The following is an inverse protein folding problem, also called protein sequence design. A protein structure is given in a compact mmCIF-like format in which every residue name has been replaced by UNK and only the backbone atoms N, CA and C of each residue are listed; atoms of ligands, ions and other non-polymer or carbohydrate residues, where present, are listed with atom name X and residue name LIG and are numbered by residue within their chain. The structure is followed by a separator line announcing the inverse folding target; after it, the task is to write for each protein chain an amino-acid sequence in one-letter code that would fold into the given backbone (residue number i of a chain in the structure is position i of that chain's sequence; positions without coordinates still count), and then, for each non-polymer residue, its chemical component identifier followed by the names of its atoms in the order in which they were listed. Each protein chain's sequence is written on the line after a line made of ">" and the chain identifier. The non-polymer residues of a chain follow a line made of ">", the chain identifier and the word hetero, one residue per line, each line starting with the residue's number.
data_IF_056111143852
#
_entry.id   IF_056111143852
#
_cell.length_a   1.000
_cell.length_b   1.000
_cell.length_c   1.000
_cell.angle_alpha   90.00
_cell.angle_beta   90.00
_cell.angle_gamma   90.00
#
_symmetry.space_group_name_H-M   'P 1'
#
loop_
_entity.id
_entity.type
_entity.pdbx_description
1 polymer ?
#
# COMPACT_ATOMS: atom_id res chain seq x y z
N UNK A 1 16.38 26.19 -15.38
CA UNK A 1 14.55 25.95 -15.65
C UNK A 1 14.44 25.95 -14.32
N UNK A 2 13.05 26.15 -13.95
CA UNK A 2 12.94 25.83 -12.17
C UNK A 2 11.57 25.67 -12.08
N UNK A 3 11.26 24.05 -13.33
CA UNK A 3 10.38 23.38 -12.56
C UNK A 3 10.28 22.26 -13.61
N UNK A 4 9.66 20.82 -12.97
CA UNK A 4 10.34 19.82 -13.95
C UNK A 4 8.89 19.55 -15.13
N UNK A 5 9.36 19.56 -16.51
CA UNK A 5 8.27 18.90 -17.14
C UNK A 5 7.17 17.96 -17.09
N UNK A 6 7.58 17.18 -16.19
CA UNK A 6 6.64 15.79 -15.65
C UNK A 6 7.31 15.46 -14.12
N UNK A 7 6.46 15.39 -13.52
CA UNK A 7 5.94 14.29 -12.33
C UNK A 7 5.90 12.82 -12.33
N UNK A 8 6.31 11.86 -12.13
CA UNK A 8 5.54 10.73 -12.22
C UNK A 8 5.69 10.26 -11.09
N UNK A 9 4.43 9.75 -10.15
CA UNK A 9 4.54 8.98 -9.18
C UNK A 9 4.05 7.52 -9.07
N UNK A 10 4.78 6.83 -8.77
CA UNK A 10 4.95 5.21 -9.21
C UNK A 10 4.60 4.49 -7.49
N UNK A 11 3.70 4.25 -7.42
CA UNK A 11 3.67 2.86 -6.59
C UNK A 11 4.80 1.79 -6.41
N UNK A 12 5.30 1.16 -5.06
CA UNK A 12 6.26 0.40 -5.28
C UNK A 12 5.59 -1.25 -6.19
N UNK A 13 5.83 -2.15 -6.27
CA UNK A 13 6.12 -3.20 -6.51
C UNK A 13 5.22 -4.18 -5.88
N UNK A 14 4.54 -5.11 -6.09
CA UNK A 14 4.22 -6.24 -5.01
C UNK A 14 4.97 -6.95 -4.29
N UNK A 15 4.59 -6.55 -2.70
CA UNK A 15 5.04 -6.98 -1.79
C UNK A 15 5.17 -8.22 -1.56
N UNK A 16 5.58 -9.12 -0.51
CA UNK A 16 5.05 -9.70 0.28
C UNK A 16 4.35 -9.82 1.35
N UNK A 17 3.85 -8.56 2.08
CA UNK A 17 3.20 -8.34 2.41
C UNK A 17 1.57 -7.98 1.84
N UNK A 18 2.09 -7.62 0.44
CA UNK A 18 0.96 -7.73 -0.33
C UNK A 18 0.20 -8.91 -0.72
N UNK A 19 1.06 -9.94 -0.62
CA UNK A 19 0.63 -11.45 -0.91
C UNK A 19 0.64 -12.18 0.48
N UNK A 20 0.85 -11.56 1.36
CA UNK A 20 0.66 -12.42 2.43
C UNK A 20 0.38 -11.63 3.72
N UNK A 21 -0.26 -10.98 4.57
CA UNK A 21 -0.64 -9.90 5.15
C UNK A 21 0.03 -10.43 6.70
N UNK A 22 -0.05 -11.53 6.99
CA UNK A 22 0.48 -12.25 8.04
C UNK A 22 2.50 -12.10 8.35
N UNK A 23 2.76 -11.46 7.24
CA UNK A 23 4.17 -11.01 7.56
C UNK A 23 4.76 -9.81 8.88
N UNK A 24 3.46 -9.33 8.27
CA UNK A 24 3.48 -8.10 9.50
C UNK A 24 3.50 -8.13 10.66
N UNK A 25 2.67 -9.84 10.84
CA UNK A 25 3.52 -9.93 12.24
C UNK A 25 4.81 -10.23 13.22
N UNK A 26 5.64 -10.41 11.94
CA UNK A 26 7.24 -11.01 12.29
C UNK A 26 8.43 -10.02 11.69
N UNK A 27 7.82 -9.09 10.40
CA UNK A 27 8.32 -8.36 9.94
C UNK A 27 8.35 -6.63 10.21
N UNK A 28 9.12 -6.17 10.80
CA UNK A 28 8.42 -4.78 10.59
C UNK A 28 8.40 -4.17 9.47
N UNK A 29 6.95 -3.39 9.12
CA UNK A 29 6.73 -3.08 7.37
C UNK A 29 7.74 -2.53 6.84
N UNK A 30 8.44 -1.46 7.50
CA UNK A 30 9.92 -0.97 6.39
C UNK A 30 10.30 -1.62 5.79
N UNK A 31 10.75 -2.72 6.82
CA UNK A 31 11.99 -3.82 5.68
C UNK A 31 11.05 -4.98 5.10
N UNK A 32 9.58 -5.28 4.66
CA UNK A 32 9.01 -5.98 3.79
C UNK A 32 9.60 -6.09 2.71
N UNK A 33 10.26 -7.02 2.03
CA UNK A 33 10.94 -7.24 0.19
C UNK A 33 9.52 -6.97 -0.52
N UNK A 34 10.26 -7.01 -1.74
CA UNK A 34 9.18 -7.21 -2.82
C UNK A 34 9.39 -8.95 -3.10
N UNK A 35 8.36 -9.28 -3.66
CA UNK A 35 8.29 -10.42 -4.25
C UNK A 35 8.91 -10.91 -5.77
N UNK A 36 9.21 -12.61 -6.08
CA UNK A 36 9.76 -12.25 -7.79
C UNK A 36 9.02 -11.63 -8.40
N UNK A 37 7.99 -11.74 -8.57
CA UNK A 37 6.84 -11.00 -9.33
C UNK A 37 7.06 -9.56 -9.28
N UNK A 38 7.21 -9.42 -8.14
CA UNK A 38 7.09 -7.43 -8.05
C UNK A 38 8.22 -6.80 -8.60
N UNK A 39 9.53 -8.10 -8.28
CA UNK A 39 10.93 -7.65 -8.82
C UNK A 39 10.57 -7.72 -10.23
N UNK A 40 9.78 -8.51 -11.11
CA UNK A 40 9.63 -8.19 -12.39
C UNK A 40 8.86 -6.64 -12.93
N UNK A 41 7.95 -6.32 -12.14
CA UNK A 41 7.22 -5.48 -12.26
C UNK A 41 7.91 -4.08 -11.76
N UNK A 42 9.08 -4.28 -11.23
CA UNK A 42 9.59 -2.88 -11.14
C UNK A 42 10.69 -3.14 -12.46
N UNK A 43 11.18 -3.98 -12.86
CA UNK A 43 12.39 -3.86 -14.28
C UNK A 43 10.89 -3.43 -15.15
N UNK A 44 10.08 -3.87 -15.62
CA UNK A 44 8.53 -3.44 -16.38
C UNK A 44 8.42 -1.95 -16.17
N UNK A 45 8.58 -1.66 -15.16
CA UNK A 45 8.09 0.11 -14.98
C UNK A 45 9.22 0.50 -15.20
N UNK A 46 10.20 0.30 -15.24
CA UNK A 46 11.65 0.91 -15.96
C UNK A 46 11.72 1.11 -17.26
N UNK A 47 11.43 -0.27 -17.78
CA UNK A 47 11.11 -0.32 -19.37
C UNK A 47 10.27 0.95 -20.16
N UNK A 48 8.93 0.83 -19.00
CA UNK A 48 7.98 1.98 -19.74
C UNK A 48 8.61 3.14 -18.91
N UNK A 49 8.64 3.65 -17.99
CA UNK A 49 9.85 4.85 -17.73
C UNK A 49 10.11 5.60 -18.75
N UNK A 50 11.43 4.65 -19.40
CA UNK A 50 12.31 4.78 -20.31
C UNK A 50 11.60 5.39 -21.54
N UNK A 51 10.40 4.84 -22.17
CA UNK A 51 10.20 5.34 -23.10
C UNK A 51 9.15 6.37 -23.24
N UNK A 52 8.50 6.93 -22.08
CA UNK A 52 8.52 8.23 -21.50
C UNK A 52 9.36 9.38 -21.43
N UNK A 53 10.44 9.28 -21.52
CA UNK A 53 11.59 10.13 -21.19
C UNK A 53 11.99 10.73 -22.65
N UNK A 54 12.62 11.85 -23.01
CA UNK A 54 13.28 12.67 -24.25
C UNK A 54 14.78 12.76 -24.05
N UNK A 55 15.20 12.35 -24.65
CA UNK A 55 17.19 12.53 -25.09
C UNK A 55 17.36 13.22 -23.56
N UNK A 56 17.07 14.38 -24.33
CA UNK A 56 17.20 15.34 -23.26
C UNK A 56 16.82 15.79 -21.40
N UNK A 57 16.57 15.06 -21.11
CA UNK A 57 15.44 14.98 -19.90
C UNK A 57 16.86 14.39 -19.16
N UNK A 58 16.93 15.53 -17.68
CA UNK A 58 17.66 15.09 -16.25
C UNK A 58 16.69 14.38 -15.81
N UNK A 59 17.06 13.56 -15.12
CA UNK A 59 16.16 12.63 -13.70
C UNK A 59 16.49 12.78 -12.47
N UNK A 60 15.66 13.43 -11.52
CA UNK A 60 15.66 12.95 -10.11
C UNK A 60 14.88 11.81 -9.73
N UNK A 61 15.06 10.94 -8.90
CA UNK A 61 14.26 10.03 -7.86
C UNK A 61 14.39 10.21 -6.50
N UNK A 62 13.27 10.58 -6.15
CA UNK A 62 12.92 10.78 -4.64
C UNK A 62 12.18 9.67 -4.20
N UNK A 63 12.60 8.78 -3.51
CA UNK A 63 12.28 7.25 -3.48
C UNK A 63 12.12 7.44 -1.69
N UNK A 64 10.55 6.29 -1.01
CA UNK A 64 10.54 6.39 0.57
C UNK A 64 12.01 5.35 0.57
N UNK A 65 11.84 5.56 2.24
CA UNK A 65 13.27 4.59 2.56
C UNK A 65 12.38 3.03 2.52
N UNK A 66 11.47 2.52 2.66
CA UNK A 66 10.93 1.25 3.07
C UNK A 66 12.01 0.63 1.83
N UNK A 67 11.94 -0.76 2.02
CA UNK A 67 13.10 -1.63 1.15
C UNK A 67 11.82 -1.95 0.15
N UNK A 68 10.86 -2.59 0.08
CA UNK A 68 9.89 -2.87 -1.44
C UNK A 68 9.98 -1.27 -1.87
N UNK A 69 10.31 -0.20 -1.33
CA UNK A 69 10.42 1.15 -2.55
C UNK A 69 11.61 1.18 -3.01
N UNK A 70 12.43 0.59 -2.19
CA UNK A 70 14.61 1.35 -2.61
C UNK A 70 14.77 0.05 -3.69
N UNK A 71 13.87 -1.39 -3.65
CA UNK A 71 13.94 -1.84 -4.61
C UNK A 71 13.20 -2.03 -5.67
N UNK A 72 12.11 -1.49 -5.44
CA UNK A 72 11.49 -1.22 -7.17
C UNK A 72 12.56 -0.12 -7.43
N UNK A 73 13.02 1.19 -7.13
CA UNK A 73 13.81 2.07 -7.29
C UNK A 73 14.71 1.29 -8.46
N UNK A 74 15.58 0.41 -7.61
CA UNK A 74 16.55 -0.37 -8.36
C UNK A 74 16.06 -1.49 -9.43
N UNK A 75 14.84 -1.68 -9.75
CA UNK A 75 14.35 -1.96 -10.68
C UNK A 75 14.14 -1.38 -12.02
N UNK A 76 13.58 -0.15 -11.74
CA UNK A 76 13.38 0.99 -12.63
C UNK A 76 14.78 1.04 -13.17
N UNK A 77 15.99 1.68 -12.26
CA UNK A 77 17.36 2.01 -12.67
C UNK A 77 17.83 1.23 -13.35
N UNK A 78 17.73 -0.40 -13.43
CA UNK A 78 18.64 -0.83 -14.13
C UNK A 78 18.05 -0.70 -15.45
N UNK A 79 16.80 -0.49 -15.92
CA UNK A 79 16.48 0.11 -17.48
C UNK A 79 16.91 1.42 -17.88
N UNK A 80 16.68 2.41 -16.81
CA UNK A 80 17.49 3.40 -17.07
C UNK A 80 18.83 3.89 -17.79
N UNK A 81 19.89 3.11 -17.62
CA UNK A 81 21.25 2.66 -17.96
C UNK A 81 21.09 3.04 -19.28
N UNK A 82 20.16 2.65 -20.14
CA UNK A 82 19.86 2.51 -21.32
C UNK A 82 19.71 4.22 -21.52
N UNK A 83 19.44 4.77 -21.07
CA UNK A 83 19.09 6.68 -21.04
C UNK A 83 20.59 7.54 -21.45
N UNK A 84 20.18 8.36 -22.11
CA UNK A 84 21.54 9.18 -22.94
C UNK A 84 22.43 9.86 -21.58
N UNK A 85 21.51 10.48 -20.41
CA UNK A 85 21.63 11.10 -19.09
C UNK A 85 21.77 10.31 -17.93
N UNK A 86 21.57 8.97 -18.35
CA UNK A 86 21.74 8.54 -17.12
C UNK A 86 22.60 8.84 -15.76
N UNK A 87 23.85 8.87 -16.26
CA UNK A 87 25.24 9.41 -15.88
C UNK A 87 24.73 10.55 -14.61
N UNK A 88 23.50 11.18 -15.27
CA UNK A 88 23.03 12.31 -14.11
C UNK A 88 22.21 11.99 -13.15
N UNK A 89 21.51 11.46 -13.30
CA UNK A 89 20.73 10.59 -12.79
C UNK A 89 20.69 10.90 -11.15
N UNK A 90 20.19 11.24 -10.11
CA UNK A 90 20.30 11.34 -8.60
C UNK A 90 19.05 10.74 -8.08
N UNK A 91 19.26 10.27 -7.40
CA UNK A 91 18.03 9.20 -6.22
C UNK A 91 18.78 9.56 -5.08
N UNK A 92 17.60 10.35 -4.62
CA UNK A 92 17.63 10.62 -3.23
C UNK A 92 16.11 9.76 -2.52
N UNK A 93 16.64 9.86 -0.85
CA UNK A 93 15.88 9.09 -0.15
C UNK A 93 15.20 10.15 0.83
N UNK A 94 13.45 10.01 1.14
CA UNK A 94 12.65 11.03 1.54
C UNK A 94 11.43 10.05 2.50
N UNK A 95 12.05 10.19 3.93
CA UNK A 95 11.05 9.59 4.83
C UNK A 95 9.28 9.82 5.31
N UNK A 96 9.52 11.42 4.38
CA UNK A 96 8.22 12.22 4.41
C UNK A 96 7.40 11.07 3.79
N UNK A 97 7.81 10.24 2.52
CA UNK A 97 6.67 9.76 1.61
C UNK A 97 6.75 8.27 1.69
N UNK A 98 6.97 7.97 3.10
CA UNK A 98 6.84 6.27 3.65
C UNK A 98 5.39 6.48 3.89
N UNK A 99 4.87 4.74 3.42
CA UNK A 99 3.67 4.66 3.95
C UNK A 99 3.06 4.90 4.90
N UNK A 100 1.37 4.99 5.35
CA UNK A 100 0.69 5.23 6.34
C UNK A 100 1.10 4.22 7.69
N UNK A 101 1.85 4.49 8.68
CA UNK A 101 2.17 3.88 9.65
C UNK A 101 0.66 3.03 10.43
N UNK A 102 0.92 1.94 10.28
CA UNK A 102 -0.16 0.57 10.90
C UNK A 102 0.08 0.01 11.98
N UNK A 103 1.13 0.85 12.65
CA UNK A 103 1.57 0.34 14.53
C UNK A 103 3.16 -0.65 14.01
N UNK A 104 3.20 -1.35 15.34
CA UNK A 104 4.53 -1.78 15.32
C UNK A 104 4.56 -3.51 14.27
N UNK A 105 3.71 -4.27 15.27
CA UNK A 105 3.61 -5.57 14.39
C UNK A 105 2.09 -5.72 14.78
N UNK A 106 1.56 -6.17 13.41
CA UNK A 106 0.26 -6.11 13.08
C UNK A 106 -0.26 -7.28 14.28
N UNK A 107 -1.50 -7.41 14.90
CA UNK A 107 -2.11 -8.34 15.38
C UNK A 107 -2.82 -9.09 14.71
N UNK A 108 -3.55 -10.49 15.18
CA UNK A 108 -3.90 -11.53 14.48
C UNK A 108 -4.81 -11.41 13.77
N UNK A 109 -5.34 -12.17 12.48
CA UNK A 109 -6.24 -11.93 11.11
C UNK A 109 -7.36 -11.32 11.81
N UNK A 110 -7.66 -11.62 13.05
CA UNK A 110 -9.35 -11.64 13.71
C UNK A 110 -8.86 -9.97 13.69
N UNK A 111 -7.93 -9.80 14.79
CA UNK A 111 -7.90 -8.52 15.02
C UNK A 111 -7.79 -7.32 14.06
N UNK A 112 -7.17 -8.00 13.09
CA UNK A 112 -6.70 -7.26 11.84
C UNK A 112 -8.00 -6.62 10.75
N UNK A 113 -9.18 -8.17 10.87
CA UNK A 113 -9.68 -7.48 9.87
C UNK A 113 -11.51 -6.86 10.87
N UNK A 114 -11.25 -7.01 11.92
CA UNK A 114 -12.04 -6.11 13.03
C UNK A 114 -11.79 -4.64 12.71
N UNK A 115 -10.53 -4.43 12.94
CA UNK A 115 -9.49 -3.30 12.61
C UNK A 115 -10.03 -2.62 11.24
N UNK A 116 -10.26 -3.59 10.22
CA UNK A 116 -10.36 -2.89 9.13
C UNK A 116 -11.97 -2.59 8.56
N UNK A 117 -12.47 -3.18 9.40
CA UNK A 117 -13.61 -2.87 9.32
C UNK A 117 -14.63 -1.80 10.39
N UNK A 118 -13.86 -1.19 11.01
CA UNK A 118 -13.84 -0.38 11.71
C UNK A 118 -13.48 1.16 10.81
N UNK A 119 -11.90 0.63 10.55
CA UNK A 119 -11.87 2.00 9.42
C UNK A 119 -12.78 2.40 8.24
N UNK A 120 -12.90 0.90 7.63
CA UNK A 120 -13.74 1.02 6.72
C UNK A 120 -15.00 2.10 7.10
N UNK A 121 -16.11 1.45 7.87
CA UNK A 121 -17.19 2.36 8.53
C UNK A 121 -16.49 3.90 9.20
N UNK A 122 -15.74 3.91 9.61
CA UNK A 122 -15.02 5.25 10.15
C UNK A 122 -14.66 6.67 9.42
N UNK A 123 -13.92 5.84 8.18
CA UNK A 123 -13.31 6.59 6.97
C UNK A 123 -11.72 6.78 7.21
N UNK A 124 -11.22 6.51 6.15
CA UNK A 124 -9.64 6.21 6.26
C UNK A 124 -9.03 7.53 6.57
N UNK A 125 -9.56 8.42 6.09
CA UNK A 125 -8.72 9.85 6.57
C UNK A 125 -8.65 10.18 7.65
N UNK A 126 -9.73 9.94 8.55
CA UNK A 126 -9.70 10.08 10.31
C UNK A 126 -9.18 9.01 10.94
N UNK A 127 -9.16 7.65 10.51
CA UNK A 127 -9.32 6.85 11.51
C UNK A 127 -7.78 6.73 12.02
N UNK A 128 -7.58 6.23 13.07
CA UNK A 128 -6.25 6.39 14.25
C UNK A 128 -6.19 4.71 14.43
N UNK A 129 -4.94 4.45 13.82
CA UNK A 129 -4.54 2.95 13.73
C UNK A 129 -3.61 2.99 15.03
N UNK A 130 -4.13 2.15 15.80
CA UNK A 130 -3.74 2.02 17.65
C UNK A 130 -1.84 1.28 17.61
N UNK A 131 -1.06 2.70 17.35
CA UNK A 131 -0.09 2.62 17.66
C UNK A 131 0.66 3.02 16.30
N UNK A 132 -0.06 3.57 15.55
CA UNK A 132 0.10 3.80 14.00
C UNK A 132 -0.40 5.67 14.03
N UNK A 133 -0.27 5.33 12.58
CA UNK A 133 -0.81 6.64 12.05
C UNK A 133 -2.21 7.19 11.07
N UNK A 134 -2.79 8.05 11.69
CA UNK A 134 -4.43 8.55 10.42
C UNK A 134 -3.49 9.30 8.92
N UNK A 135 -4.69 8.77 8.19
CA UNK A 135 -4.28 9.66 6.62
C UNK A 135 -4.50 11.24 6.91
N UNK A 136 -4.81 11.62 8.19
CA UNK A 136 -4.20 13.28 8.17
C UNK A 136 -3.09 13.53 9.16
N UNK A 137 -2.88 12.99 9.45
CA UNK A 137 -1.36 12.79 10.02
C UNK A 137 -0.11 12.60 9.43
N UNK A 138 -0.73 11.39 8.02
CA UNK A 138 0.20 11.42 7.00
C UNK A 138 0.14 12.75 5.81
N UNK A 139 -1.19 13.53 5.91
CA UNK A 139 -1.06 15.01 5.13
C UNK A 139 -0.44 15.94 6.06
N UNK A 140 0.00 15.89 7.12
CA UNK A 140 0.82 16.68 7.63
C UNK A 140 2.35 16.92 7.27
N UNK A 141 2.95 15.79 7.51
CA UNK A 141 4.11 15.25 6.91
C UNK A 141 4.17 14.81 5.65
N UNK A 142 3.30 15.12 4.53
CA UNK A 142 3.20 15.85 3.85
C UNK A 142 3.30 16.77 2.46
N UNK A 143 2.54 17.65 3.76
CA UNK A 143 2.58 18.99 3.30
C UNK A 143 3.63 19.94 3.74
N UNK A 144 4.44 18.89 4.60
CA UNK A 144 6.36 19.58 4.75
C UNK A 144 7.00 19.33 3.70
N UNK A 145 7.03 18.15 3.37
CA UNK A 145 7.44 17.83 1.73
C UNK A 145 7.21 18.30 0.26
N UNK A 146 5.83 18.45 0.71
CA UNK A 146 5.29 19.67 -0.85
C UNK A 146 6.02 20.88 -0.89
N UNK A 147 6.06 21.55 0.44
CA UNK A 147 7.10 22.69 0.71
C UNK A 147 8.19 22.67 0.45
N UNK A 148 9.09 21.82 0.75
CA UNK A 148 10.40 21.37 0.24
C UNK A 148 10.39 21.38 -0.74
N UNK A 149 9.75 20.32 -1.44
CA UNK A 149 9.70 20.58 -3.03
C UNK A 149 9.77 21.67 -4.18
N UNK A 150 8.42 21.78 -3.58
CA UNK A 150 8.18 23.37 -4.32
C UNK A 150 9.30 24.48 -4.15
N UNK A 151 9.72 24.91 -2.87
CA UNK A 151 11.04 25.31 -2.78
C UNK A 151 12.32 24.84 -3.83
N UNK A 152 12.61 23.70 -3.80
CA UNK A 152 13.63 22.95 -4.86
C UNK A 152 13.23 23.66 -6.58
N UNK A 153 11.97 23.39 -6.56
CA UNK A 153 11.49 23.87 -8.06
C UNK A 153 12.49 25.36 -8.18
N UNK A 154 12.16 26.31 -7.51
CA UNK A 154 13.36 27.50 -7.88
C UNK A 154 14.78 27.42 -8.28
N UNK A 155 15.04 26.33 -8.03
CA UNK A 155 16.82 25.92 -8.75
C UNK A 155 16.26 25.57 -10.26
N UNK A 156 17.31 26.46 -10.24
CA UNK A 156 17.28 26.67 -12.46
C UNK A 156 17.73 25.54 -12.99
N UNK A 157 19.07 24.44 -12.37
CA UNK A 157 19.02 23.09 -12.37
C UNK A 157 18.28 21.69 -11.94
N UNK A 158 17.52 22.43 -11.68
CA UNK A 158 16.29 21.10 -11.17
C UNK A 158 15.66 20.38 -12.48
N UNK A 159 16.25 18.87 -12.19
CA UNK A 159 15.92 18.04 -13.37
C UNK A 159 14.34 17.83 -14.34
N UNK A 160 14.06 17.92 -15.70
CA UNK A 160 13.34 18.08 -16.58
C UNK A 160 12.18 17.24 -15.99
N UNK A 161 13.18 15.95 -15.13
CA UNK A 161 11.45 14.80 -14.98
C UNK A 161 11.64 14.87 -13.42
N UNK A 162 10.68 14.86 -12.50
CA UNK A 162 10.95 13.88 -11.27
C UNK A 162 9.91 12.87 -11.07
N UNK A 163 10.86 11.91 -10.28
CA UNK A 163 9.89 10.63 -10.33
C UNK A 163 10.09 10.10 -8.33
N UNK A 164 8.65 9.95 -8.50
CA UNK A 164 8.37 9.60 -6.85
C UNK A 164 8.04 8.17 -6.65
N UNK A 165 8.73 7.42 -6.00
CA UNK A 165 8.70 6.34 -5.52
C UNK A 165 8.32 5.83 -4.31
N UNK A 166 6.47 5.60 -4.01
CA UNK A 166 6.18 5.74 -3.28
C UNK A 166 4.92 4.47 -2.88
N UNK A 167 3.89 4.63 -1.62
CA UNK A 167 2.56 3.80 -1.56
C UNK A 167 1.56 3.95 -2.23
N UNK A 168 0.72 3.32 -2.11
CA UNK A 168 -0.54 3.06 -2.64
C UNK A 168 -1.55 4.43 -1.92
N UNK A 169 -1.57 4.55 -0.14
CA UNK A 169 -2.23 5.79 0.17
C UNK A 169 -1.63 6.81 0.57
N UNK A 170 -0.51 7.22 0.41
CA UNK A 170 0.72 7.98 0.39
C UNK A 170 0.78 9.09 -1.08
N UNK A 171 -0.24 7.74 -2.06
CA UNK A 171 0.30 8.53 -3.49
C UNK A 171 -1.47 9.41 -3.65
N UNK A 172 -1.89 8.62 -2.81
CA UNK A 172 -3.86 9.21 -3.35
C UNK A 172 -3.51 10.66 -1.77
N UNK A 173 -2.53 10.57 -0.98
CA UNK A 173 -2.53 12.06 0.08
C UNK A 173 -1.89 13.14 -0.73
N UNK A 174 -0.74 12.62 -1.33
CA UNK A 174 0.40 13.33 -2.06
C UNK A 174 -0.67 14.53 -2.88
N UNK A 175 -1.55 13.46 -3.83
CA UNK A 175 -2.77 14.04 -4.57
C UNK A 175 -3.70 15.00 -3.63
N UNK A 176 -4.10 14.59 -2.97
CA UNK A 176 -4.92 15.49 -2.22
C UNK A 176 -4.60 16.78 -1.63
N UNK A 177 -3.47 16.57 -1.45
CA UNK A 177 -2.21 18.25 -1.09
C UNK A 177 -2.36 18.80 -1.88
N UNK A 178 -1.99 18.25 -2.87
CA UNK A 178 -1.31 18.85 -4.23
C UNK A 178 -2.54 19.50 -5.20
N UNK A 179 -3.62 18.79 -5.44
CA UNK A 179 -4.20 19.71 -5.90
C UNK A 179 -5.74 20.08 -5.07
N UNK A 180 -5.27 20.11 -3.69
CA UNK A 180 -6.52 20.43 -2.31
C UNK A 180 -7.95 19.72 -3.21
N UNK A 181 -7.97 18.57 -3.12
CA UNK A 181 -8.92 17.72 -2.70
C UNK A 181 -9.75 17.45 -1.47
N UNK A 182 -11.07 17.58 -1.61
CA UNK A 182 -11.83 17.48 -0.16
C UNK A 182 -11.62 16.75 0.29
N UNK A 183 -12.24 16.04 1.62
CA UNK A 183 -11.77 14.88 2.35
C UNK A 183 -12.52 13.32 1.65
N UNK A 184 -13.94 14.46 0.87
CA UNK A 184 -14.99 13.31 0.34
C UNK A 184 -14.37 12.65 -0.78
N UNK A 185 -13.88 13.22 -1.49
CA UNK A 185 -13.31 13.06 -2.86
C UNK A 185 -11.95 12.27 -2.41
N UNK A 186 -11.03 12.37 -1.72
CA UNK A 186 -9.65 11.40 -1.78
C UNK A 186 -10.67 9.76 -0.52
N UNK A 187 -11.86 10.13 -0.07
CA UNK A 187 -12.63 8.79 0.60
C UNK A 187 -12.99 7.69 -0.24
N UNK A 188 -13.22 9.04 -1.61
CA UNK A 188 -14.01 8.06 -2.65
C UNK A 188 -12.98 7.09 -3.66
N UNK A 189 -11.77 7.85 -3.47
CA UNK A 189 -10.75 7.48 -4.09
C UNK A 189 -10.08 5.45 -3.72
N UNK A 190 -9.59 5.09 -5.19
CA UNK A 190 -9.48 3.66 -4.72
C UNK A 190 -8.22 3.80 -4.64
N UNK A 191 -7.27 2.73 -4.12
CA UNK A 191 -5.69 2.59 -4.56
C UNK A 191 -5.23 2.35 -5.37
N UNK A 192 -3.98 2.88 -5.70
CA UNK A 192 -3.30 2.51 -7.09
C UNK A 192 -2.72 1.64 -7.10
N UNK A 193 -2.59 1.32 -8.14
CA UNK A 193 -1.95 -0.34 -8.67
C UNK A 193 -0.85 -0.85 -8.69
N UNK A 194 -0.05 -1.92 -8.40
CA UNK A 194 1.68 -1.71 -8.55
C UNK A 194 2.04 -1.13 -9.69
N UNK A 195 3.17 -0.52 -9.61
CA UNK A 195 3.72 -0.02 -10.80
C UNK A 195 3.09 0.67 -11.50
N UNK A 196 1.94 1.37 -11.03
CA UNK A 196 0.77 2.03 -11.95
C UNK A 196 1.59 3.45 -11.82
N UNK A 197 1.51 4.50 -12.58
CA UNK A 197 1.69 5.73 -13.38
C UNK A 197 0.89 6.54 -13.03
N UNK A 198 1.06 7.91 -11.77
CA UNK A 198 0.17 8.66 -11.42
C UNK A 198 1.18 10.11 -12.39
N UNK A 199 0.71 10.10 -13.45
CA UNK A 199 1.73 11.22 -14.66
C UNK A 199 0.71 12.65 -14.33
N UNK A 200 1.75 13.70 -14.03
CA UNK A 200 1.51 15.16 -13.19
C UNK A 200 2.85 16.13 -14.78
N UNK A 201 1.56 16.56 -15.52
CA UNK A 201 2.19 17.01 -16.45
C UNK A 201 2.13 18.93 -16.36
N UNK A 202 3.86 19.52 -17.04
CA UNK A 202 3.62 20.80 -16.26
C UNK A 202 3.32 21.45 -17.83
N UNK A 203 1.56 22.08 -17.28
CA UNK A 203 1.04 23.40 -18.27
C UNK A 203 2.02 24.48 -18.48
N UNK A 204 2.44 24.82 -19.80
CA UNK A 204 3.23 25.50 -20.12
C UNK A 204 2.69 27.36 -20.00
N UNK A 205 1.13 26.89 -19.87
CA UNK A 205 0.46 28.38 -20.01
C UNK A 205 0.12 28.90 -18.60
N UNK A 206 -0.24 28.08 -17.85
CA UNK A 206 -1.04 27.96 -16.29
C UNK A 206 0.16 27.69 -15.26
N UNK A 207 1.20 27.33 -15.86
CA UNK A 207 2.58 27.21 -14.62
C UNK A 207 2.03 26.20 -13.59
N UNK A 208 1.05 25.34 -13.77
CA UNK A 208 0.68 24.08 -13.25
C UNK A 208 0.77 22.99 -13.07
N UNK A 209 0.59 22.10 -12.77
CA UNK A 209 0.36 20.48 -13.30
C UNK A 209 -0.79 19.48 -13.55
N UNK A 210 -1.20 19.13 -14.44
CA UNK A 210 -2.31 18.71 -15.16
C UNK A 210 -2.25 17.35 -14.77
N UNK A 211 -3.02 17.13 -13.73
CA UNK A 211 -3.15 15.17 -13.66
C UNK A 211 -3.69 14.49 -14.62
N UNK A 212 -2.82 14.09 -15.73
CA UNK A 212 -3.07 13.33 -17.23
C UNK A 212 -3.67 11.94 -16.53
N UNK A 213 -3.19 11.15 -15.51
CA UNK A 213 -3.52 10.04 -14.99
C UNK A 213 -5.34 10.16 -14.61
N UNK A 214 -6.36 9.11 -15.40
CA UNK A 214 -7.89 9.10 -14.48
C UNK A 214 -7.73 8.65 -13.41
N UNK A 215 -7.74 8.80 -12.19
CA UNK A 215 -7.98 8.16 -10.96
C UNK A 215 -9.41 7.36 -11.27
N UNK A 216 -9.27 6.70 -10.38
CA UNK A 216 -10.35 5.32 -9.98
C UNK A 216 -10.72 5.71 -8.61
N UNK A 217 -12.62 5.80 -8.49
CA UNK A 217 -13.37 5.75 -7.49
C UNK A 217 -14.32 4.95 -7.05
N UNK A 218 -14.52 4.74 -6.11
CA UNK A 218 -15.81 3.91 -5.42
C UNK A 218 -17.14 4.31 -6.26
N UNK A 219 -17.23 5.52 -6.36
CA UNK A 219 -18.96 6.14 -6.90
C UNK A 219 -18.82 5.76 -8.45
N UNK A 220 -17.44 5.76 -8.97
CA UNK A 220 -17.70 5.65 -10.38
C UNK A 220 -17.96 3.77 -10.69
N UNK A 221 -17.22 2.98 -10.07
CA UNK A 221 -17.66 1.42 -10.09
C UNK A 221 -18.99 1.43 -9.65
N UNK A 222 -19.42 1.97 -8.27
CA UNK A 222 -21.04 1.53 -8.19
C UNK A 222 -21.85 2.09 -9.12
N UNK A 223 -21.76 2.93 -9.78
CA UNK A 223 -22.79 3.45 -10.93
C UNK A 223 -22.28 2.35 -11.72
N UNK A 224 -21.57 2.24 -12.36
CA UNK A 224 -21.29 1.02 -13.63
C UNK A 224 -21.91 -0.21 -13.25
N UNK A 225 -21.81 -0.56 -11.77
CA UNK A 225 -22.29 -1.61 -11.36
C UNK A 225 -23.81 -1.69 -11.53
N UNK A 226 -24.57 -0.33 -10.99
CA UNK A 226 -25.95 -0.28 -11.02
C UNK A 226 -26.76 -0.14 -12.34
N UNK A 227 -25.93 0.63 -13.43
CA UNK A 227 -26.27 0.18 -14.83
C UNK A 227 -25.99 -1.00 -15.22
N UNK A 228 -24.93 -1.77 -15.03
CA UNK A 228 -24.98 -3.34 -15.20
C UNK A 228 -26.35 -3.89 -14.75
N UNK A 229 -26.29 -4.18 -13.63
CA UNK A 229 -28.21 -4.87 -13.16
C UNK A 229 -29.24 -4.21 -13.48
N UNK A 230 -28.57 -2.45 -14.39
CA UNK A 230 -30.24 -2.27 -14.86
C UNK A 230 -31.01 -3.02 -15.97
N UNK A 231 -29.14 -3.43 -16.85
CA UNK A 231 -29.34 -3.75 -17.93
C UNK A 231 -29.49 -5.68 -18.18
N UNK A 232 -28.87 -6.15 -17.04
CA UNK A 232 -28.81 -7.52 -16.84
C UNK A 232 -29.46 -8.29 -15.95
N UNK A 233 -30.46 -7.46 -15.24
CA UNK A 233 -31.53 -7.31 -14.16
C UNK A 233 -30.05 -7.62 -12.70
N UNK A 234 -31.23 -6.99 -11.66
CA UNK A 234 -30.41 -7.31 -10.45
C UNK A 234 -30.55 -8.34 -9.78
N UNK A 235 -29.91 -8.22 -8.23
CA UNK A 235 -30.36 -9.46 -7.79
C UNK A 235 -31.77 -9.92 -7.33
N UNK A 236 -32.28 -10.99 -7.32
CA UNK A 236 -33.69 -11.28 -7.12
C UNK A 236 -33.84 -10.60 -5.77
N UNK A 237 -35.59 -10.24 -5.72
CA UNK A 237 -36.40 -9.60 -4.60
C UNK A 237 -36.57 -10.49 -3.34
N UNK A 238 -35.77 -11.78 -3.44
CA UNK A 238 -35.11 -12.71 -2.52
C UNK A 238 -34.26 -12.74 -1.44
N UNK A 239 -33.07 -12.30 -2.53
CA UNK A 239 -31.91 -12.31 -2.30
C UNK A 239 -31.63 -10.83 -1.69
N UNK A 240 -32.68 -9.71 -2.10
CA UNK A 240 -32.54 -8.09 -1.42
C UNK A 240 -32.81 -8.24 0.37
N UNK A 241 -34.03 -9.05 -0.04
CA UNK A 241 -34.81 -9.40 1.51
C UNK A 241 -34.06 -10.24 2.77
N UNK A 242 -32.69 -10.77 2.24
CA UNK A 242 -32.10 -11.36 3.14
C UNK A 242 -31.27 -10.89 3.11
N UNK A 243 -30.56 -9.92 2.48
CA UNK A 243 -29.28 -8.90 3.03
C UNK A 243 -29.64 -7.84 3.99
N UNK A 244 -31.00 -7.18 3.34
CA UNK A 244 -32.03 -6.69 4.32
C UNK A 244 -32.07 -6.91 5.81
N UNK A 245 -32.57 -8.11 5.66
CA UNK A 245 -33.06 -8.81 7.12
C UNK A 245 -31.38 -9.16 7.49
N UNK A 246 -30.53 -9.27 7.04
CA UNK A 246 -29.25 -9.83 7.63
C UNK A 246 -28.59 -7.97 7.87
N UNK A 247 -28.29 -6.96 7.37
CA UNK A 247 -28.63 -5.38 7.97
C UNK A 247 -29.21 -5.19 9.37
N UNK A 248 -30.34 -5.76 9.29
CA UNK A 248 -31.13 -4.87 10.30
C UNK A 248 -31.37 -5.89 11.84
N UNK A 249 -30.14 -7.00 11.28
CA UNK A 249 -30.30 -7.60 12.96
C UNK A 249 -28.56 -7.16 13.40
N UNK A 250 -28.05 -6.19 12.90
CA UNK A 250 -26.57 -5.61 13.07
C UNK A 250 -26.17 -4.65 13.86
N UNK A 251 -26.45 -4.28 14.96
CA UNK A 251 -26.15 -3.39 15.91
C UNK A 251 -25.18 -3.07 15.96
N UNK A 252 -23.98 -2.75 14.71
CA UNK A 252 -22.31 -2.93 15.35
C UNK A 252 -21.95 -2.02 16.31
N UNK A 253 -21.70 -2.14 17.31
CA UNK A 253 -21.19 -0.95 17.99
C UNK A 253 -19.55 -1.01 18.04
N UNK A 254 -18.93 0.09 17.53
CA UNK A 254 -17.39 0.07 17.51
C UNK A 254 -16.65 0.03 18.72
N UNK A 255 -17.18 1.09 19.72
CA UNK A 255 -16.61 1.50 20.65
C UNK A 255 -17.32 1.31 21.86
N UNK A 256 -17.10 1.40 23.07
CA UNK A 256 -17.68 0.91 24.45
C UNK A 256 -15.96 0.91 25.82
N UNK A 257 -16.58 0.53 26.94
CA UNK A 257 -15.70 0.45 27.43
C UNK A 257 -14.46 -1.20 27.40
N UNK A 258 -13.33 -1.09 27.29
CA UNK A 258 -11.84 -2.08 26.34
C UNK A 258 -12.18 -3.18 27.37
N UNK A 259 -12.43 -3.08 29.05
CA UNK A 259 -12.90 -4.38 29.70
C UNK A 259 -14.74 -4.68 30.51
N UNK A 260 -15.35 -3.81 29.48
CA UNK A 260 -16.67 -3.70 29.52
C UNK A 260 -16.94 -3.12 30.90
N UNK A 261 -17.51 -1.58 31.18
CA UNK A 261 -17.98 -1.37 32.48
C UNK A 261 -19.54 -1.35 32.95
N UNK A 262 -19.96 -1.89 33.53
CA UNK A 262 -21.61 -1.66 34.15
C UNK A 262 -22.51 -0.56 34.34
N UNK A 263 -22.21 0.51 33.01
CA UNK A 263 -22.41 1.88 33.68
C UNK A 263 -23.74 1.75 33.65
N UNK A 264 -24.33 0.72 33.90
CA UNK A 264 -26.21 0.39 34.52
C UNK A 264 -26.67 -0.09 35.80
N UNK A 265 -25.37 0.24 36.78
CA UNK A 265 -25.30 -0.50 37.84
C UNK A 265 -25.62 0.81 39.38
N UNK A 266 -26.49 2.02 38.67
CA UNK A 266 -26.89 3.25 39.99
C UNK A 266 -28.26 3.38 39.27
N UNK A 267 -28.76 3.36 40.17
CA UNK A 267 -30.11 3.19 40.43
C UNK A 267 -31.54 2.59 39.40
N UNK A 268 -31.85 0.85 39.56
CA UNK A 268 -33.19 0.48 40.12
C UNK A 268 -33.17 -0.47 40.80
N UNK A 269 -34.20 -0.40 41.78
CA UNK A 269 -34.16 -1.57 42.75
C UNK A 269 -35.03 -2.69 42.23
N UNK A 270 -34.11 -4.01 42.96
CA UNK A 270 -34.62 -5.39 42.83
C UNK A 270 -35.88 -5.88 42.08
N UNK A 271 -35.95 -6.86 41.33
CA UNK A 271 -37.07 -8.32 41.69
C UNK A 271 -36.13 -9.01 41.40
N UNK A 272 -35.81 -10.01 42.86
CA UNK A 272 -35.39 -11.47 41.96
C UNK A 272 -36.49 -11.89 41.04
N UNK A 273 -35.52 -13.08 40.16
CA UNK A 273 -35.82 -14.32 39.90
C UNK A 273 -34.35 -15.03 39.76
N UNK A 274 -34.42 -16.33 40.48
CA UNK A 274 -33.32 -17.36 40.95
C UNK A 274 -33.10 -18.09 39.75
N UNK A 275 -32.02 -18.96 39.76
CA UNK A 275 -31.12 -20.20 39.64
C UNK A 275 -30.71 -20.20 38.61
N UNK A 276 -29.43 -20.95 37.89
CA UNK A 276 -28.82 -21.60 37.29
C UNK A 276 -27.52 -21.63 36.68
N UNK A 277 -26.61 -22.03 37.80
CA UNK A 277 -25.58 -22.38 36.84
C UNK A 277 -25.56 -23.54 36.44
N UNK A 278 -25.20 -23.90 34.59
CA UNK A 278 -25.01 -24.55 33.94
C UNK A 278 -23.80 -24.26 32.77
N UNK A 279 -22.65 -25.17 32.72
CA UNK A 279 -21.40 -25.16 31.84
C UNK A 279 -21.76 -24.47 30.26
N UNK A 280 -20.31 -24.41 29.63
CA UNK A 280 -20.74 -23.56 28.43
C UNK A 280 -20.67 -24.81 26.97
N UNK A 281 -21.08 -24.04 26.18
CA UNK A 281 -21.73 -24.80 24.67
C UNK A 281 -20.09 -24.40 24.02
N UNK A 282 -19.58 -25.66 23.76
CA UNK A 282 -19.10 -25.97 22.61
C UNK A 282 -19.75 -26.10 21.31
N UNK A 283 -19.57 -25.14 20.47
CA UNK A 283 -20.15 -25.52 18.87
C UNK A 283 -19.40 -24.04 18.23
N UNK A 284 -18.46 -25.26 18.11
CA UNK A 284 -17.51 -24.40 16.63
C UNK A 284 -18.08 -25.32 15.45
N UNK A 285 -18.72 -25.02 14.46
CA UNK A 285 -18.86 -25.17 12.73
C UNK A 285 -19.87 -24.36 11.92
N UNK A 286 -21.06 -23.46 12.55
CA UNK A 286 -21.82 -22.59 11.56
C UNK A 286 -21.83 -21.55 11.98
N UNK A 287 -21.12 -20.72 13.04
CA UNK A 287 -20.86 -18.68 13.37
C UNK A 287 -19.19 -18.77 12.31
N UNK A 288 -18.71 -19.34 11.62
CA UNK A 288 -17.82 -18.82 11.03
C UNK A 288 -18.21 -17.94 9.64
N UNK A 289 -18.85 -18.97 8.98
CA UNK A 289 -19.46 -18.71 7.79
C UNK A 289 -20.48 -17.60 7.62
N UNK A 290 -20.92 -17.40 8.71
CA UNK A 290 -22.01 -16.45 8.91
C UNK A 290 -21.49 -14.88 9.11
N UNK A 291 -20.91 -14.72 10.32
CA UNK A 291 -19.54 -14.08 10.31
C UNK A 291 -18.95 -13.63 9.15
N UNK A 292 -18.53 -14.62 8.42
CA UNK A 292 -17.23 -13.69 7.37
C UNK A 292 -18.90 -13.46 6.00
N UNK A 293 -19.64 -13.79 6.42
CA UNK A 293 -20.24 -13.20 5.16
C UNK A 293 -20.70 -11.91 5.85
N UNK A 294 -21.10 -11.57 7.00
CA UNK A 294 -21.58 -10.30 7.60
C UNK A 294 -20.62 -8.91 7.07
N UNK A 295 -19.28 -10.03 7.71
CA UNK A 295 -18.42 -8.54 7.35
C UNK A 295 -18.10 -8.37 5.82
N UNK A 296 -18.68 -9.48 5.17
CA UNK A 296 -18.18 -9.04 3.20
C UNK A 296 -19.25 -7.92 3.14
N UNK A 297 -20.43 -8.46 3.76
CA UNK A 297 -21.80 -7.83 3.31
C UNK A 297 -21.72 -5.98 3.64
N UNK A 298 -20.68 -5.72 5.24
CA UNK A 298 -20.52 -4.44 5.45
C UNK A 298 -19.15 -3.61 4.76
N UNK A 299 -18.74 -4.61 4.19
CA UNK A 299 -17.63 -3.77 3.29
C UNK A 299 -18.13 -3.28 2.00
N UNK A 300 -19.09 -4.53 1.36
CA UNK A 300 -19.87 -3.82 -0.03
C UNK A 300 -21.18 -2.80 0.19
N UNK A 301 -21.22 -2.68 1.50
CA UNK A 301 -22.48 -1.53 1.64
C UNK A 301 -21.38 -0.30 2.86
N UNK A 302 -19.84 -0.71 2.64
CA UNK A 302 -19.74 1.00 3.12
C UNK A 302 -18.72 1.35 2.01
N UNK A 303 -18.63 0.42 0.60
CA UNK A 303 -18.49 0.85 -0.51
C UNK A 303 -16.74 1.49 -0.74
N UNK A 304 -16.00 1.14 0.33
CA UNK A 304 -14.47 1.30 0.55
C UNK A 304 -13.64 -0.19 0.80
N UNK A 305 -12.34 0.24 0.02
CA UNK A 305 -11.23 -1.20 0.41
C UNK A 305 -10.78 -0.83 1.38
N UNK A 306 -10.78 -2.12 2.20
CA UNK A 306 -9.90 -2.58 3.68
C UNK A 306 -8.05 -1.85 3.27
N UNK A 307 -7.41 -1.11 2.44
CA UNK A 307 -6.42 -0.98 2.24
C UNK A 307 -5.76 -1.72 1.34
N UNK A 308 -6.32 -2.83 0.75
CA UNK A 308 -5.37 -4.50 0.12
C UNK A 308 -5.69 -3.68 -1.61
N UNK A 309 -4.73 -4.21 -2.29
CA UNK A 309 -4.61 -3.73 -3.63
C UNK A 309 -5.03 -5.14 -4.12
N UNK A 310 -6.17 -5.26 -4.96
CA UNK A 310 -6.65 -6.39 -5.99
C UNK A 310 -5.76 -7.38 -6.86
N UNK A 311 -4.75 -6.75 -7.16
CA UNK A 311 -3.69 -7.58 -7.35
C UNK A 311 -3.45 -8.88 -6.83
N UNK A 312 -4.02 -9.12 -5.84
CA UNK A 312 -3.35 -10.69 -5.01
C UNK A 312 -4.77 -11.64 -5.16
N UNK A 313 -5.81 -11.49 -6.21
CA UNK A 313 -6.73 -12.47 -6.05
C UNK A 313 -6.42 -12.92 -7.98
N UNK A 314 -6.32 -14.09 -7.61
CA UNK A 314 -6.17 -15.04 -9.12
C UNK A 314 -6.26 -14.30 -10.32
N UNK A 315 -5.89 -14.32 -11.29
CA UNK A 315 -6.26 -14.00 -12.67
C UNK A 315 -6.89 -15.42 -12.89
N UNK A 316 -8.63 -15.11 -12.99
CA UNK A 316 -8.97 -16.08 -13.70
C UNK A 316 -8.74 -15.80 -15.32
N UNK A 317 -7.88 -17.15 -15.79
CA UNK A 317 -7.80 -17.45 -16.99
C UNK A 317 -9.53 -17.03 -18.30
N UNK A 318 -9.12 -16.19 -18.87
CA UNK A 318 -9.82 -16.17 -20.22
C UNK A 318 -9.50 -17.48 -20.94
N UNK A 319 -10.92 -17.83 -20.82
CA UNK A 319 -10.44 -19.09 -21.93
C UNK A 319 -10.79 -18.79 -23.08
N UNK A 320 -10.46 -19.90 -24.40
CA UNK A 320 -10.20 -19.54 -25.62
C UNK A 320 -9.32 -18.85 -26.67
N UNK A 321 -8.69 -19.49 -27.16
CA UNK A 321 -9.02 -20.99 -28.12
C UNK A 321 -7.03 -21.43 -28.81
N UNK A 322 -7.21 -22.71 -28.97
CA UNK A 322 -6.13 -23.54 -29.72
C UNK A 322 -5.47 -22.80 -31.16
N UNK A 323 -4.40 -22.82 -30.95
CA UNK A 323 -3.38 -23.68 -31.98
C UNK A 323 -2.02 -23.82 -31.55
N UNK A 324 -1.87 -25.28 -31.93
CA UNK A 324 -0.46 -26.15 -31.85
C UNK A 324 0.67 -25.54 -32.51
N UNK A 325 1.56 -25.62 -31.80
CA UNK A 325 3.05 -25.61 -32.33
C UNK A 325 4.38 -25.55 -31.20
N UNK A 326 4.42 -26.99 -31.31
CA UNK A 326 5.96 -27.91 -30.54
C UNK A 326 7.25 -26.79 -31.21
N UNK A 327 7.85 -26.66 -30.24
CA UNK A 327 9.49 -27.25 -30.44
C UNK A 327 10.44 -27.27 -29.15
N UNK A 328 10.68 -28.01 -28.71
CA UNK A 328 11.37 -28.54 -27.85
C UNK A 328 12.51 -27.46 -26.78
N UNK A 329 13.04 -27.80 -25.23
CA UNK A 329 13.99 -28.08 -24.61
C UNK A 329 15.48 -27.09 -25.17
N UNK A 330 15.75 -26.57 -24.73
CA UNK A 330 17.30 -26.68 -23.87
C UNK A 330 17.39 -26.17 -22.44
N UNK A 331 17.49 -26.43 -21.34
CA UNK A 331 18.49 -25.88 -20.25
C UNK A 331 20.01 -26.21 -20.38
N UNK A 332 20.89 -24.99 -20.49
CA UNK A 332 22.02 -25.19 -20.05
C UNK A 332 22.83 -23.57 -19.38
N UNK A 333 23.89 -24.31 -18.58
CA UNK A 333 24.42 -23.11 -17.18
C UNK A 333 25.30 -22.14 -18.04
N UNK A 334 25.95 -21.09 -16.84
CA UNK A 334 26.13 -20.00 -16.62
C UNK A 334 27.92 -19.82 -17.62
N UNK A 335 28.08 -18.82 -17.99
CA UNK A 335 29.26 -18.40 -18.66
C UNK A 335 29.53 -16.83 -17.72
N UNK A 336 30.50 -17.05 -16.68
CA UNK A 336 31.59 -16.63 -16.97
C UNK A 336 32.04 -14.87 -16.70
N UNK A 337 32.30 -14.53 -15.55
CA UNK A 337 32.81 -12.75 -15.23
C UNK A 337 33.89 -12.50 -16.28
N UNK A 338 33.10 -10.83 -16.81
CA UNK A 338 34.70 -10.11 -16.98
C UNK A 338 34.79 -8.98 -15.76
N UNK A 339 36.17 -9.14 -15.48
CA UNK A 339 36.34 -8.16 -14.43
C UNK A 339 36.88 -6.66 -15.47
N UNK A 340 36.61 -5.78 -15.65
CA UNK A 340 37.81 -4.24 -16.43
C UNK A 340 37.58 -3.37 -14.92
N UNK A 341 38.36 -2.55 -15.23
CA UNK A 341 39.09 -2.22 -13.86
C UNK A 341 38.79 -0.60 -13.16
N UNK A 342 38.72 -0.23 -12.14
CA UNK A 342 38.98 0.77 -11.37
C UNK A 342 39.37 1.77 -11.72
N UNK A 343 38.34 3.01 -11.84
CA UNK A 343 38.62 4.12 -11.89
C UNK A 343 38.03 5.43 -11.39
N UNK A 344 37.83 6.05 -10.18
CA UNK A 344 36.72 6.95 -10.27
C UNK A 344 36.50 6.94 -8.66
N UNK A 345 36.81 7.05 -7.62
CA UNK A 345 35.50 7.33 -6.58
C UNK A 345 34.32 8.64 -7.16
N UNK A 346 32.87 8.12 -7.27
CA UNK A 346 32.04 8.56 -7.34
C UNK A 346 31.24 7.75 -7.41
N UNK A 347 30.53 7.04 -6.12
CA UNK A 347 29.58 5.78 -6.64
C UNK A 347 28.23 6.18 -7.17
N UNK A 348 28.22 5.93 -8.11
CA UNK A 348 26.64 5.98 -9.05
C UNK A 348 25.54 5.93 -8.59
N UNK A 349 24.27 6.15 -8.79
CA UNK A 349 22.96 5.89 -8.29
C UNK A 349 22.63 4.73 -7.66
N UNK A 350 23.00 3.68 -8.57
CA UNK A 350 23.03 2.34 -7.94
C UNK A 350 23.56 2.26 -7.36
N UNK A 351 24.93 2.09 -6.77
CA UNK A 351 25.44 1.68 -5.96
C UNK A 351 25.20 2.64 -4.36
N UNK A 352 24.99 4.09 -4.45
CA UNK A 352 24.43 4.43 -3.44
C UNK A 352 23.26 3.85 -2.99
N UNK A 353 22.29 3.18 -3.55
CA UNK A 353 21.53 2.61 -3.58
C UNK A 353 21.33 1.26 -2.70
N UNK A 354 22.69 0.11 -3.33
CA UNK A 354 22.94 -0.55 -3.09
C UNK A 354 23.18 -0.91 -1.98
N UNK A 355 24.27 0.17 -1.27
CA UNK A 355 24.53 0.27 0.42
C UNK A 355 23.64 0.44 0.92
N UNK A 356 22.18 0.97 0.75
CA UNK A 356 21.29 1.44 1.58
C UNK A 356 20.31 0.18 1.63
N UNK A 357 20.05 -0.62 0.71
CA UNK A 357 19.82 -2.02 0.80
C UNK A 357 20.58 -2.99 1.44
N UNK A 358 21.75 -3.21 1.16
CA UNK A 358 22.83 -3.89 1.89
C UNK A 358 23.01 -3.73 3.73
N UNK A 359 22.66 -2.38 3.96
CA UNK A 359 22.49 -1.90 5.55
C UNK A 359 21.38 -2.76 5.99
N UNK A 360 20.06 -2.82 5.57
CA UNK A 360 19.22 -3.59 5.86
C UNK A 360 19.56 -5.06 6.10
N UNK A 361 20.05 -5.37 5.04
CA UNK A 361 20.13 -6.83 4.87
C UNK A 361 21.00 -7.52 6.33
N UNK A 362 22.30 -6.55 6.42
CA UNK A 362 22.99 -6.83 7.57
C UNK A 362 22.37 -6.57 8.87
N UNK A 363 21.37 -5.59 8.62
CA UNK A 363 20.57 -5.74 9.65
C UNK A 363 19.47 -7.21 10.34
N UNK A 364 19.00 -7.30 9.47
CA UNK A 364 18.37 -8.72 8.86
C UNK A 364 19.38 -9.99 9.68
N UNK A 365 20.36 -10.31 9.71
CA UNK A 365 21.64 -11.13 10.29
C UNK A 365 21.56 -10.75 11.68
N UNK A 366 21.90 -9.46 11.69
CA UNK A 366 22.46 -9.15 13.05
C UNK A 366 20.86 -9.48 14.08
N UNK A 367 19.82 -8.87 13.81
CA UNK A 367 18.47 -9.26 14.08
C UNK A 367 18.43 -11.19 14.61
N UNK A 368 18.77 -11.61 13.70
CA UNK A 368 17.90 -12.91 13.84
C UNK A 368 19.46 -13.58 14.43
N UNK A 369 20.51 -12.73 14.66
CA UNK A 369 21.55 -13.33 15.48
C UNK A 369 21.06 -13.26 17.05
N UNK A 370 20.47 -11.93 17.24
CA UNK A 370 20.07 -11.45 18.42
C UNK A 370 18.69 -12.05 18.66
N UNK A 371 18.39 -13.22 18.06
CA UNK A 371 17.17 -13.85 18.91
C UNK A 371 17.71 -14.81 19.86
N UNK A 372 19.46 -15.02 20.09
CA UNK A 372 19.53 -16.12 21.04
C UNK A 372 20.32 -15.55 22.20
N UNK A 373 19.65 -14.47 22.33
CA UNK A 373 19.72 -13.68 23.92
C UNK A 373 19.35 -14.98 25.12
N UNK A 374 20.45 -15.87 25.40
CA UNK A 374 19.98 -16.77 26.82
C UNK A 374 19.22 -15.98 27.87
N UNK A 375 18.16 -16.55 28.14
CA UNK A 375 17.61 -16.00 29.26
C UNK A 375 18.50 -16.41 30.68
N UNK A 376 19.77 -15.43 31.02
CA UNK A 376 20.05 -15.66 32.12
C UNK A 376 19.47 -14.91 33.43
N UNK A 377 19.05 -16.44 34.11
CA UNK A 377 17.82 -16.31 35.68
C UNK A 377 18.81 -15.25 36.44
N UNK A 378 18.31 -14.25 37.34
CA UNK A 378 19.26 -13.28 37.63
C UNK A 378 18.09 -12.29 38.69
N UNK A 379 17.55 -13.27 39.27
CA UNK A 379 17.28 -12.19 41.00
C UNK A 379 16.35 -11.21 41.01
N UNK A 380 15.60 -10.66 41.33
CA UNK A 380 15.27 -9.63 41.92
C UNK A 380 15.73 -9.38 43.59
N UNK A 381 16.33 -7.72 43.81
CA UNK A 381 16.41 -7.39 45.00
C UNK A 381 15.88 -6.03 44.57
N UNK A 382 14.51 -5.46 45.70
CA UNK A 382 14.52 -4.06 45.72
C UNK A 382 14.95 -3.28 45.10
#
# INVERSE_FOLDING_TARGET
>A
MGKPRLIVIIRHAQSEGNKNKAIHQTVPDHRVKLTSEGTRQAVEAGERLLGLLRPEDNLRIITSPYLRTRETTKGILSQLSKHPNADKIKVYEEPRIREQDFGNFQPCTAEMERMWHERAAYGHFFYRIPNGESAADAYDRVSGFNESLWRQFADEDFPSVLVLVTHGLMTRIFLMKWYHYSVEYFEDLKNIDHCQFVLMEKNPVTDKYDLKTKLRTWSADRRKEEERQQREGGPSAKDLKKLEAAAASLEVVYGGCVNGCNHGTTNKPKTNASNGLTEPPSRETENGTAQDLRNKLAVLQAGRDFGGSRSGAGSRTCSDDDESGSIDEEMSEPLEAFAYPDSGRSGGPVEALQILIRADSQDNVRAELLGDVAQEDGGVRL
#
